data_IF_522336392057
#
_entry.id   IF_522336392057
#
_cell.length_a   1.000
_cell.length_b   1.000
_cell.length_c   1.000
_cell.angle_alpha   90.00
_cell.angle_beta   90.00
_cell.angle_gamma   90.00
#
_symmetry.space_group_name_H-M   'P 1'
#
loop_
_entity.id
_entity.type
_entity.pdbx_description
1 polymer ?
#
# COMPACT_ATOMS: atom_id res chain seq x y z
N UNK A 1 7.26 -2.01 -7.04
CA UNK A 1 7.36 -1.87 -5.83
C UNK A 1 9.21 -1.95 -5.29
N UNK A 2 9.47 -1.03 -4.24
CA UNK A 2 8.68 -0.03 -3.50
C UNK A 2 8.87 1.55 -3.92
N UNK A 3 8.44 2.16 -5.57
CA UNK A 3 8.68 3.42 -5.65
C UNK A 3 8.55 3.81 -6.65
N UNK A 4 8.33 4.98 -7.46
CA UNK A 4 7.24 5.51 -8.41
C UNK A 4 8.20 4.95 -9.88
N UNK A 5 7.78 4.35 -10.94
CA UNK A 5 8.27 4.30 -11.84
C UNK A 5 8.24 4.88 -13.10
N UNK A 6 8.96 4.44 -14.40
CA UNK A 6 9.28 5.69 -15.32
C UNK A 6 8.09 5.96 -15.72
N UNK A 7 7.76 7.31 -16.32
CA UNK A 7 6.84 7.40 -16.94
C UNK A 7 6.29 6.86 -17.65
N UNK A 8 6.84 5.99 -18.43
CA UNK A 8 6.01 5.45 -20.09
C UNK A 8 5.40 4.12 -19.53
N UNK A 9 5.76 3.20 -17.89
CA UNK A 9 5.09 2.70 -17.63
C UNK A 9 3.60 3.42 -17.37
N UNK A 10 2.99 4.22 -16.87
CA UNK A 10 2.23 4.81 -16.65
C UNK A 10 1.29 5.24 -17.72
N UNK A 11 2.25 5.64 -18.73
CA UNK A 11 1.63 5.98 -20.37
C UNK A 11 0.86 4.35 -20.90
N UNK A 12 1.38 3.55 -20.68
CA UNK A 12 0.85 2.19 -20.91
C UNK A 12 0.06 1.36 -19.98
N UNK A 13 -0.07 1.67 -18.89
CA UNK A 13 -1.28 1.10 -18.30
C UNK A 13 -2.06 1.83 -18.23
N UNK A 14 -2.30 3.43 -18.75
CA UNK A 14 -3.70 4.29 -19.08
C UNK A 14 -3.95 3.42 -20.60
N UNK A 15 -3.53 3.04 -21.57
CA UNK A 15 -3.62 2.95 -22.88
C UNK A 15 -4.09 1.44 -22.72
N UNK A 16 -3.48 0.36 -21.88
CA UNK A 16 -3.84 -1.46 -21.92
C UNK A 16 -4.56 -1.64 -20.97
N UNK A 17 -4.87 -0.58 -20.04
CA UNK A 17 -5.68 -0.93 -19.19
C UNK A 17 -5.22 -1.75 -17.99
N UNK A 18 -4.54 -1.10 -16.80
CA UNK A 18 -4.24 -1.92 -16.15
C UNK A 18 -4.26 -0.98 -14.84
N UNK A 19 -4.54 -1.07 -13.74
CA UNK A 19 -4.59 -0.31 -12.31
C UNK A 19 -3.36 -0.33 -11.68
N UNK A 20 -3.39 1.01 -11.35
CA UNK A 20 -1.63 1.24 -10.80
C UNK A 20 -1.84 1.59 -9.15
N UNK A 21 -1.51 0.66 -7.93
CA UNK A 21 -1.37 1.74 -6.80
C UNK A 21 0.31 2.12 -6.63
N UNK A 22 -0.18 3.79 -7.10
CA UNK A 22 1.47 4.21 -7.16
C UNK A 22 2.02 4.44 -5.25
N UNK A 23 3.44 3.82 -5.99
CA UNK A 23 3.73 3.75 -4.28
C UNK A 23 4.98 5.21 -4.06
N UNK A 24 4.71 5.89 -3.05
CA UNK A 24 5.98 6.75 -2.81
C UNK A 24 7.56 6.10 -2.08
N UNK A 25 8.63 6.50 -2.90
CA UNK A 25 9.65 6.18 -2.88
C UNK A 25 10.29 6.23 -1.12
N UNK A 26 9.49 5.67 0.26
CA UNK A 26 9.97 5.51 0.86
C UNK A 26 10.04 4.19 1.46
N UNK A 27 11.26 3.40 1.93
CA UNK A 27 11.08 2.49 2.60
C UNK A 27 11.93 2.68 3.73
N UNK A 28 11.98 2.25 5.06
CA UNK A 28 12.89 2.31 6.11
C UNK A 28 12.99 1.25 7.18
N UNK A 29 12.79 0.16 6.02
CA UNK A 29 12.64 -1.24 7.03
C UNK A 29 13.41 -1.69 8.45
N UNK A 30 14.51 -1.39 8.54
CA UNK A 30 15.18 -1.11 9.73
C UNK A 30 14.52 -0.54 10.75
N UNK A 31 14.02 0.38 10.52
CA UNK A 31 13.13 1.37 11.39
C UNK A 31 11.75 1.21 11.61
N UNK A 32 11.01 0.19 10.87
CA UNK A 32 10.32 0.14 10.77
C UNK A 32 8.56 -0.23 11.84
N UNK A 33 9.75 -0.35 12.98
CA UNK A 33 9.28 -0.93 14.63
C UNK A 33 9.25 0.31 15.30
N UNK A 34 7.79 1.40 15.10
CA UNK A 34 7.75 2.40 15.26
C UNK A 34 7.02 2.46 16.79
N UNK A 35 7.93 2.96 17.64
CA UNK A 35 7.87 3.32 18.80
C UNK A 35 9.15 3.67 19.23
N UNK A 36 10.29 2.94 18.78
CA UNK A 36 11.39 3.44 19.93
C UNK A 36 12.76 4.17 18.69
N UNK A 37 12.22 3.92 17.59
CA UNK A 37 13.27 4.50 16.41
C UNK A 37 12.62 4.87 15.41
N UNK A 38 11.51 5.52 15.58
CA UNK A 38 10.50 5.67 13.97
C UNK A 38 11.17 7.17 13.12
N UNK A 39 11.98 6.69 12.03
CA UNK A 39 12.45 7.83 11.07
C UNK A 39 11.17 8.94 10.74
N UNK A 40 9.77 8.29 10.84
CA UNK A 40 8.58 8.93 10.30
C UNK A 40 8.46 10.55 11.74
N UNK A 41 8.85 9.88 12.33
CA UNK A 41 8.35 10.68 13.98
C UNK A 41 9.52 11.67 14.06
N UNK A 42 10.79 11.56 13.26
CA UNK A 42 12.13 12.48 13.41
C UNK A 42 11.76 13.88 13.14
N UNK A 43 12.18 15.48 13.73
CA UNK A 43 11.98 16.44 12.87
C UNK A 43 12.73 16.34 11.20
N UNK A 44 13.94 15.99 11.39
CA UNK A 44 14.91 16.20 10.76
C UNK A 44 14.47 15.28 9.21
N UNK A 45 13.82 14.44 9.37
CA UNK A 45 13.15 13.53 8.29
C UNK A 45 11.56 14.25 7.84
N UNK A 46 10.71 14.70 8.21
CA UNK A 46 9.80 15.19 7.93
C UNK A 46 9.90 16.50 6.49
N UNK A 47 10.78 17.03 6.56
CA UNK A 47 11.02 17.58 5.03
C UNK A 47 11.40 16.55 3.45
N UNK A 48 11.80 15.19 3.92
CA UNK A 48 12.50 14.36 2.97
C UNK A 48 11.05 13.05 2.27
N UNK A 49 10.23 13.19 3.55
CA UNK A 49 9.33 12.15 3.77
C UNK A 49 8.25 12.83 2.80
N UNK A 50 7.62 14.56 3.02
CA UNK A 50 6.72 15.17 2.24
C UNK A 50 7.34 15.44 1.27
N UNK A 51 8.67 15.64 0.64
CA UNK A 51 8.93 15.94 -0.56
C UNK A 51 8.91 15.01 -2.05
N UNK A 52 9.23 13.53 -1.16
CA UNK A 52 8.94 12.06 -1.98
C UNK A 52 7.75 12.03 -1.93
N UNK A 53 6.45 12.28 -1.58
CA UNK A 53 5.26 12.56 -1.78
C UNK A 53 4.85 13.26 -2.54
N UNK A 54 4.99 14.24 -1.95
CA UNK A 54 4.67 15.86 -3.05
C UNK A 54 4.96 15.69 -4.41
N UNK A 55 6.60 14.98 -4.26
CA UNK A 55 6.95 14.64 -6.58
C UNK A 55 6.04 13.32 -6.69
N UNK A 56 5.81 12.07 -6.26
CA UNK A 56 5.09 11.46 -6.81
C UNK A 56 3.51 12.14 -7.07
N UNK A 57 3.15 12.79 -6.29
CA UNK A 57 1.63 13.44 -6.64
C UNK A 57 1.55 14.29 -7.52
N UNK A 58 2.38 15.27 -7.43
CA UNK A 58 2.53 16.33 -8.48
C UNK A 58 2.94 15.80 -9.93
N UNK A 59 3.79 14.79 -10.37
CA UNK A 59 4.23 14.09 -11.43
C UNK A 59 2.93 13.56 -11.85
N UNK A 60 2.61 12.48 -11.00
CA UNK A 60 1.20 11.22 -11.54
C UNK A 60 -0.06 11.72 -11.60
N UNK A 61 -0.84 12.83 -10.61
CA UNK A 61 -1.91 12.96 -10.45
C UNK A 61 -2.92 12.89 -12.04
N UNK A 62 -2.50 12.77 -12.87
CA UNK A 62 -3.73 12.87 -13.86
C UNK A 62 -3.35 11.41 -14.99
N UNK A 63 -2.91 10.62 -14.54
CA UNK A 63 -3.01 8.93 -14.64
C UNK A 63 -4.30 8.52 -14.55
N UNK A 64 -5.17 8.04 -15.20
CA UNK A 64 -5.97 7.31 -14.86
C UNK A 64 -6.33 6.21 -14.53
N UNK A 65 -4.93 4.97 -14.41
CA UNK A 65 -4.40 4.47 -14.45
C UNK A 65 -3.85 3.92 -12.63
N UNK A 66 -3.65 5.09 -12.43
CA UNK A 66 -3.46 5.11 -10.75
C UNK A 66 -4.74 5.46 -10.32
N UNK A 67 -5.12 4.41 -9.31
CA UNK A 67 -6.14 4.19 -9.02
C UNK A 67 -6.26 4.56 -7.42
N UNK A 68 -4.93 3.61 -6.50
CA UNK A 68 -4.97 4.46 -5.18
C UNK A 68 -3.48 5.05 -4.96
N UNK A 69 -2.72 5.88 -3.72
CA UNK A 69 -2.03 6.42 -3.33
C UNK A 69 -1.38 5.45 -2.49
N UNK A 70 -0.15 5.46 -2.83
CA UNK A 70 0.48 4.47 -1.38
C UNK A 70 1.64 5.38 -0.78
N UNK A 71 1.42 5.74 0.60
CA UNK A 71 2.44 6.66 1.85
C UNK A 71 3.35 5.47 1.93
N UNK A 72 3.95 4.59 1.42
CA UNK A 72 5.35 3.79 1.72
C UNK A 72 4.96 2.36 2.16
N UNK A 73 6.36 1.59 1.94
CA UNK A 73 6.28 0.28 2.34
C UNK A 73 7.28 0.21 3.25
N UNK A 74 7.03 -0.93 5.02
CA UNK A 74 8.00 -1.05 5.79
C UNK A 74 8.18 0.34 5.83
N UNK A 75 7.93 1.54 6.41
CA UNK A 75 8.57 2.79 7.02
C UNK A 75 7.82 2.96 8.28
N UNK A 76 7.18 1.99 8.61
CA UNK A 76 6.56 2.35 10.01
C UNK A 76 5.57 3.16 9.73
N UNK A 77 4.93 4.09 11.25
CA UNK A 77 3.92 4.64 10.97
C UNK A 77 4.11 5.82 12.10
N UNK A 78 4.06 7.18 11.33
CA UNK A 78 4.64 8.45 12.32
C UNK A 78 4.14 9.47 11.51
N UNK A 79 4.43 10.66 12.25
CA UNK A 79 3.92 12.00 12.20
C UNK A 79 4.13 11.99 10.68
N UNK A 80 5.35 11.96 9.80
CA UNK A 80 5.15 12.65 8.20
C UNK A 80 4.46 11.36 7.65
N UNK A 81 3.81 10.28 7.46
CA UNK A 81 2.95 9.46 6.73
C UNK A 81 1.66 10.17 6.99
N UNK A 82 0.93 10.69 8.24
CA UNK A 82 -0.20 11.56 8.70
C UNK A 82 -0.04 12.88 7.63
N UNK A 83 1.18 13.50 8.11
CA UNK A 83 0.68 14.26 7.18
C UNK A 83 1.36 14.48 6.02
N UNK A 84 1.86 13.11 5.23
CA UNK A 84 1.44 12.73 3.37
C UNK A 84 0.44 12.49 3.34
N UNK A 85 -0.74 11.83 4.17
CA UNK A 85 -2.23 11.47 3.73
C UNK A 85 -2.90 12.24 3.88
N UNK A 86 -2.87 13.74 4.88
CA UNK A 86 -3.54 14.84 4.83
C UNK A 86 -3.27 15.83 3.66
N UNK A 87 -1.89 15.67 2.63
CA UNK A 87 -1.92 16.41 1.99
C UNK A 87 -2.77 15.52 0.41
N UNK A 88 -2.22 14.35 0.68
CA UNK A 88 -2.95 13.93 -0.29
C UNK A 88 -4.21 13.68 -0.35
N UNK A 89 -5.28 13.58 0.65
CA UNK A 89 -6.47 13.93 1.12
C UNK A 89 -6.88 15.41 0.44
N UNK A 90 -6.03 16.39 0.80
CA UNK A 90 -6.40 17.81 0.64
C UNK A 90 -6.54 18.16 -1.05
N UNK A 91 -5.79 17.29 -2.12
CA UNK A 91 -5.14 17.61 -3.56
C UNK A 91 -5.66 16.72 -4.31
N UNK A 92 -6.40 15.28 -4.08
CA UNK A 92 -7.17 14.18 -4.32
C UNK A 92 -7.63 13.55 -3.88
N UNK A 93 -9.11 14.26 -3.55
CA UNK A 93 -9.97 13.26 -2.63
C UNK A 93 -10.52 12.23 -3.12
N UNK A 94 -10.54 12.46 -4.92
CA UNK A 94 -10.97 10.96 -5.61
C UNK A 94 -10.64 9.88 -5.55
N UNK A 95 -9.12 9.65 -5.07
CA UNK A 95 -8.33 8.11 -4.87
C UNK A 95 -8.05 7.94 -3.14
N UNK A 96 -8.19 6.60 -3.17
CA UNK A 96 -8.22 6.13 -1.75
C UNK A 96 -6.58 6.44 -1.68
N UNK A 97 -6.48 6.48 -0.54
CA UNK A 97 -5.01 6.25 0.64
C UNK A 97 -5.01 4.47 1.03
N UNK A 98 -3.53 4.08 0.78
CA UNK A 98 -2.87 3.08 1.03
C UNK A 98 -1.71 3.54 2.16
N UNK A 99 -1.07 2.30 2.68
CA UNK A 99 -0.42 2.33 3.57
C UNK A 99 0.35 0.80 4.30
N UNK A 100 1.83 0.72 3.98
CA UNK A 100 1.85 -1.01 4.54
C UNK A 100 2.78 -0.81 5.25
N UNK A 101 2.49 -0.40 6.90
CA UNK A 101 3.34 -0.64 8.03
C UNK A 101 2.71 -1.98 8.69
N UNK A 102 4.08 -2.33 9.31
CA UNK A 102 3.83 -3.89 10.29
C UNK A 102 2.80 -3.05 11.51
N UNK A 103 2.95 -1.89 11.80
CA UNK A 103 1.57 -2.33 13.33
C UNK A 103 0.98 -0.58 12.97
N UNK A 104 -0.22 -0.85 13.20
CA UNK A 104 -1.04 -1.97 12.16
C UNK A 104 -0.97 -2.45 10.87
N UNK A 105 -1.11 -3.92 11.22
CA UNK A 105 -0.87 -4.71 10.32
C UNK A 105 -1.23 -4.28 8.92
N UNK A 106 -0.59 -3.07 7.83
CA UNK A 106 -1.97 -2.31 6.95
C UNK A 106 -2.57 -1.58 6.90
N UNK A 107 -2.76 -1.50 8.63
CA UNK A 107 -4.34 -0.88 8.58
C UNK A 107 -4.40 0.49 9.41
N UNK A 108 -2.99 1.71 9.01
CA UNK A 108 -2.88 2.90 8.95
C UNK A 108 -4.52 3.53 9.58
N UNK A 109 -4.72 4.28 10.73
CA UNK A 109 -6.01 5.25 10.50
C UNK A 109 -6.56 5.85 9.86
N UNK A 110 -5.27 6.45 9.08
CA UNK A 110 -5.42 7.10 7.86
C UNK A 110 -5.89 6.72 6.32
N UNK A 111 -5.48 5.45 6.29
CA UNK A 111 -5.80 4.97 4.82
C UNK A 111 -7.11 4.51 4.78
N UNK A 112 -7.31 4.66 3.46
CA UNK A 112 -8.82 4.18 3.42
C UNK A 112 -9.17 2.41 2.84
N UNK A 113 -8.08 1.70 2.68
CA UNK A 113 -7.82 0.24 2.34
C UNK A 113 -7.34 -0.17 3.69
N UNK A 114 -7.27 -1.78 3.64
CA UNK A 114 -6.57 -2.50 4.99
C UNK A 114 -5.78 -3.70 3.98
N UNK A 115 -4.46 -2.82 4.05
CA UNK A 115 -3.47 -3.75 3.64
C UNK A 115 -2.64 -4.56 4.11
N UNK A 116 -2.94 -5.98 4.60
CA UNK A 116 -2.49 -6.87 4.96
C UNK A 116 -1.20 -7.40 4.27
N UNK A 117 0.05 -7.67 4.86
CA UNK A 117 1.20 -8.11 4.62
C UNK A 117 1.27 -9.91 4.46
N UNK A 118 1.17 -10.88 3.65
CA UNK A 118 1.66 -11.90 4.17
C UNK A 118 0.14 -12.48 4.80
N UNK A 119 -0.95 -12.44 5.02
CA UNK A 119 -1.74 -13.11 5.68
C UNK A 119 -2.28 -14.68 5.47
N UNK A 120 -2.43 -15.47 6.52
CA UNK A 120 -2.83 -17.05 5.66
C UNK A 120 -4.14 -16.51 5.46
N UNK A 121 -4.75 -17.39 4.71
CA UNK A 121 -6.03 -17.72 4.14
C UNK A 121 -6.95 -17.38 5.43
N UNK A 122 -7.07 -18.22 6.36
CA UNK A 122 -7.33 -18.26 8.10
C UNK A 122 -7.46 -16.60 8.29
N UNK A 123 -6.39 -16.22 8.57
CA UNK A 123 -6.04 -15.11 9.28
C UNK A 123 -6.70 -13.51 8.22
N UNK A 124 -6.83 -13.98 7.35
CA UNK A 124 -7.28 -13.00 6.18
C UNK A 124 -9.04 -12.99 6.08
N UNK A 125 -9.85 -14.51 6.66
CA UNK A 125 -11.39 -14.43 6.56
C UNK A 125 -11.34 -13.84 7.91
N UNK A 126 -10.64 -14.05 9.11
CA UNK A 126 -10.44 -13.21 10.44
C UNK A 126 -11.01 -11.87 10.20
N UNK A 127 -10.08 -11.43 9.74
CA UNK A 127 -10.23 -10.19 9.42
C UNK A 127 -10.99 -9.31 8.40
N UNK A 128 -11.66 -10.09 7.27
CA UNK A 128 -12.58 -9.90 7.26
C UNK A 128 -14.09 -9.44 7.75
N UNK A 129 -14.23 -10.23 8.78
CA UNK A 129 -15.10 -10.45 9.64
C UNK A 129 -15.20 -9.28 10.68
N UNK A 130 -14.23 -8.54 10.89
CA UNK A 130 -14.29 -7.37 11.79
C UNK A 130 -14.08 -5.75 11.17
N UNK A 131 -14.25 -5.81 9.91
CA UNK A 131 -13.97 -4.21 9.21
C UNK A 131 -15.49 -4.14 8.26
N UNK A 132 -15.81 -3.14 7.93
CA UNK A 132 -16.10 -2.56 6.81
C UNK A 132 -15.38 -2.13 5.53
N UNK A 133 -14.04 -2.22 6.01
CA UNK A 133 -13.39 -1.31 5.24
C UNK A 133 -12.14 -2.72 4.33
N UNK A 134 -12.67 -1.81 2.70
CA UNK A 134 -11.92 -2.89 2.03
C UNK A 134 -10.82 -3.76 2.20
N UNK A 135 -10.06 -4.53 2.31
CA UNK A 135 -8.70 -5.25 2.01
C UNK A 135 -8.78 -6.02 1.01
N UNK A 136 -7.43 -5.18 0.40
CA UNK A 136 -6.60 -5.49 -0.55
C UNK A 136 -4.97 -6.02 0.10
N UNK A 137 -4.77 -7.33 -0.44
CA UNK A 137 -3.63 -7.57 0.41
C UNK A 137 -2.46 -6.90 -0.29
N UNK A 138 -1.17 -6.40 0.53
CA UNK A 138 -0.40 -5.64 -0.03
C UNK A 138 0.55 -6.74 -0.69
N UNK A 139 0.94 -7.68 -0.33
CA UNK A 139 1.72 -8.52 -0.71
C UNK A 139 1.33 -10.07 -0.48
N UNK A 140 1.16 -11.10 -1.02
CA UNK A 140 0.26 -12.36 -0.79
C UNK A 140 0.97 -13.21 -1.77
N UNK A 141 1.12 -14.45 -1.37
CA UNK A 141 1.47 -15.57 -2.32
C UNK A 141 2.65 -15.34 -2.81
N UNK A 142 4.06 -15.51 -1.81
CA UNK A 142 5.30 -15.41 -2.25
C UNK A 142 6.19 -16.27 -3.39
N UNK A 143 6.67 -15.65 -4.44
CA UNK A 143 6.49 -16.72 -5.31
C UNK A 143 7.90 -17.48 -6.06
N UNK A 144 8.97 -17.12 -4.83
CA UNK A 144 10.36 -17.58 -5.08
C UNK A 144 10.06 -19.10 -5.63
N UNK A 145 10.76 -19.30 -6.29
CA UNK A 145 10.84 -20.98 -6.86
C UNK A 145 9.98 -21.80 -7.11
N UNK A 146 10.16 -22.69 -6.51
CA UNK A 146 8.55 -23.61 -6.50
C UNK A 146 7.66 -23.31 -5.53
N UNK A 147 6.88 -22.61 -5.84
CA UNK A 147 6.19 -22.25 -4.44
C UNK A 147 4.23 -21.85 -4.60
N UNK A 148 4.24 -21.09 -4.47
CA UNK A 148 2.47 -20.59 -4.71
C UNK A 148 1.25 -21.76 -4.43
N UNK A 149 1.57 -22.43 -3.38
CA UNK A 149 0.56 -23.61 -2.46
C UNK A 149 -0.41 -22.39 -1.82
N UNK A 150 -1.75 -22.81 -1.96
CA UNK A 150 -2.89 -22.50 -1.25
C UNK A 150 -3.12 -21.34 -2.26
N UNK A 151 -3.28 -21.05 -3.09
CA UNK A 151 -3.34 -19.82 -4.24
C UNK A 151 -5.34 -19.87 -3.89
N UNK A 152 -5.84 -21.54 -4.05
CA UNK A 152 -7.23 -21.56 -4.43
C UNK A 152 -8.34 -20.97 -2.72
N UNK A 153 -7.65 -21.63 -2.02
CA UNK A 153 -7.92 -20.76 -0.67
C UNK A 153 -7.76 -20.10 0.13
N UNK A 154 -6.79 -18.88 -0.35
CA UNK A 154 -6.99 -17.20 -0.67
C UNK A 154 -8.43 -16.69 -1.25
N UNK A 155 -8.57 -17.38 -2.76
CA UNK A 155 -9.64 -16.50 -3.47
C UNK A 155 -10.73 -17.78 -3.29
N UNK A 156 -11.33 -18.35 -1.97
CA UNK A 156 -11.99 -18.71 -1.60
C UNK A 156 -12.93 -17.68 -0.49
N UNK A 157 -11.75 -17.25 0.38
CA UNK A 157 -11.81 -16.15 0.85
C UNK A 157 -12.65 -15.11 0.37
N UNK A 158 -11.57 -14.47 -0.73
CA UNK A 158 -12.11 -13.68 -1.31
C UNK A 158 -13.60 -13.39 -2.19
N UNK A 159 -13.88 -14.78 -2.54
CA UNK A 159 -15.06 -14.76 -3.30
C UNK A 159 -16.13 -14.64 -1.90
N UNK A 160 -15.98 -15.03 -0.88
CA UNK A 160 -17.15 -15.36 0.03
C UNK A 160 -17.36 -13.85 1.27
N UNK A 161 -16.44 -13.02 1.29
CA UNK A 161 -16.42 -11.78 2.25
C UNK A 161 -16.36 -10.68 0.75
N UNK A 162 -17.27 -9.85 0.75
CA UNK A 162 -17.32 -8.50 0.38
C UNK A 162 -16.16 -7.35 0.98
N UNK A 163 -15.53 -7.82 1.51
CA UNK A 163 -14.67 -6.57 2.32
C UNK A 163 -13.21 -7.21 0.97
N UNK A 164 -13.07 -8.60 1.16
CA UNK A 164 -11.90 -8.88 0.59
C UNK A 164 -12.03 -8.71 -1.02
N UNK A 165 -10.82 -7.53 -1.27
CA UNK A 165 -11.02 -7.51 -2.67
C UNK A 165 -10.07 -7.63 -3.46
N UNK A 166 -9.16 -9.18 -3.30
CA UNK A 166 -7.65 -9.43 -3.55
C UNK A 166 -6.73 -8.74 -3.20
N UNK A 167 -5.39 -8.69 -3.82
CA UNK A 167 -4.42 -8.30 -3.47
C UNK A 167 -3.29 -8.75 -4.50
N UNK A 168 -1.79 -8.25 -4.42
CA UNK A 168 -0.81 -8.28 -5.02
C UNK A 168 0.21 -9.14 -5.00
N UNK A 169 0.04 -9.89 -5.84
CA UNK A 169 1.51 -11.31 -5.74
C UNK A 169 2.93 -10.80 -5.78
N UNK A 170 3.70 -11.57 -4.89
CA UNK A 170 5.16 -11.46 -4.66
C UNK A 170 5.33 -11.98 -5.18
N UNK A 171 6.19 -12.42 -6.45
CA UNK A 171 6.43 -10.72 -7.44
C UNK A 171 6.18 -11.12 -8.91
N UNK A 172 6.68 -10.15 -9.72
CA UNK A 172 6.73 -10.39 -11.16
C UNK A 172 8.02 -11.15 -11.80
N UNK A 173 9.51 -10.80 -11.69
CA UNK A 173 10.47 -11.06 -11.79
C UNK A 173 11.81 -10.56 -11.20
#
# INVERSE_FOLDING_TARGET
SHYPSDLYFYDRADTEGLWIADEVDIETHHHDNCPDNCLADKPEWQKAFQDRATGLYERDKNHPSVLMWDTGNEAGLGKAHYTMADYLKKNDPGRPLYHQSNTPDGDAPYADIWGPRYPSPDSLEDKAKTTEKPIVMGEYAHAQGNSLGNFREFWDVVRKYPEVQGGFIWDWA
#
